data_IF_803058705734
#
_entry.id   IF_803058705734
#
_cell.length_a   1.000
_cell.length_b   1.000
_cell.length_c   1.000
_cell.angle_alpha   90.00
_cell.angle_beta   90.00
_cell.angle_gamma   90.00
#
_symmetry.space_group_name_H-M   'P 1'
#
loop_
_entity.id
_entity.type
_entity.pdbx_description
1 polymer ?
#
# COMPACT_ATOMS: atom_id res chain seq x y z
N UNK A 1 14.54 14.08 28.13
CA UNK A 1 15.23 13.61 26.59
C UNK A 1 16.49 14.57 26.15
N UNK A 2 16.28 15.30 26.22
CA UNK A 2 16.73 16.28 25.25
C UNK A 2 18.10 16.51 26.37
N UNK A 3 17.91 16.36 27.44
CA UNK A 3 19.50 16.29 28.49
C UNK A 3 20.47 15.25 28.21
N UNK A 4 19.90 14.10 27.98
CA UNK A 4 20.28 12.61 27.62
C UNK A 4 21.25 12.51 26.29
N UNK A 5 20.54 13.11 25.45
CA UNK A 5 21.14 13.21 24.10
C UNK A 5 22.21 14.09 23.48
N UNK A 6 23.00 13.26 22.82
CA UNK A 6 23.92 14.09 22.01
C UNK A 6 23.62 14.65 20.32
N UNK A 7 22.62 13.55 20.08
CA UNK A 7 22.05 13.61 18.51
C UNK A 7 20.79 12.95 18.77
N UNK A 8 19.86 13.02 17.91
CA UNK A 8 18.13 12.74 17.89
C UNK A 8 18.71 10.98 17.22
N UNK A 9 19.49 11.00 16.58
CA UNK A 9 19.80 9.65 15.78
C UNK A 9 20.11 8.45 16.43
N UNK A 10 20.45 8.78 17.71
CA UNK A 10 20.01 8.05 18.83
C UNK A 10 19.16 7.25 19.10
N UNK A 11 17.81 7.57 19.46
CA UNK A 11 16.68 7.25 19.06
C UNK A 11 15.91 6.64 17.69
N UNK A 12 16.48 7.79 16.93
CA UNK A 12 15.54 7.26 15.35
C UNK A 12 15.59 8.20 14.57
N UNK A 13 15.87 8.27 13.23
CA UNK A 13 16.42 8.98 11.94
C UNK A 13 16.14 8.39 10.54
N UNK A 14 16.06 9.21 9.74
CA UNK A 14 16.35 8.72 8.99
C UNK A 14 17.58 8.62 7.62
N UNK A 15 17.75 7.61 7.01
CA UNK A 15 18.64 7.13 6.42
C UNK A 15 18.79 6.95 4.87
N UNK A 16 19.19 8.32 4.05
CA UNK A 16 19.12 7.79 2.14
C UNK A 16 20.19 7.58 1.88
N UNK A 17 19.94 6.22 1.04
CA UNK A 17 21.23 5.70 0.42
C UNK A 17 21.12 5.40 -1.23
N UNK A 18 22.10 4.26 -1.69
CA UNK A 18 21.63 3.76 -3.15
C UNK A 18 22.07 2.31 -2.69
N UNK A 19 21.44 1.65 -3.81
CA UNK A 19 21.51 0.20 -3.93
C UNK A 19 22.46 -0.09 -4.86
N UNK A 20 23.60 -0.89 -4.49
CA UNK A 20 24.93 -1.58 -5.31
C UNK A 20 24.69 -2.40 -6.15
N UNK A 21 23.97 -3.34 -6.15
CA UNK A 21 24.20 -4.70 -6.68
C UNK A 21 22.60 -5.32 -6.90
N UNK A 22 22.69 -6.43 -8.27
CA UNK A 22 21.61 -7.27 -8.68
C UNK A 22 20.75 -6.68 -9.22
N UNK A 23 19.10 -6.59 -9.09
CA UNK A 23 18.19 -6.03 -10.17
C UNK A 23 18.08 -4.85 -9.21
N UNK A 24 18.65 -4.73 -8.32
CA UNK A 24 18.22 -3.09 -7.56
C UNK A 24 19.04 -2.47 -7.53
N UNK A 25 20.23 -2.57 -8.35
CA UNK A 25 21.13 -1.88 -8.29
C UNK A 25 20.99 -0.30 -8.96
N UNK A 26 21.21 0.79 -8.52
CA UNK A 26 20.81 2.13 -8.96
C UNK A 26 19.57 2.83 -7.61
N UNK A 27 18.72 1.78 -7.37
CA UNK A 27 17.62 2.45 -6.87
C UNK A 27 18.12 3.25 -5.35
N UNK A 28 17.57 4.15 -5.56
CA UNK A 28 17.52 5.36 -4.28
C UNK A 28 16.16 4.84 -3.16
N UNK A 29 16.74 4.77 -1.93
CA UNK A 29 15.96 4.50 -0.66
C UNK A 29 16.18 5.31 0.17
N UNK A 30 14.99 5.40 1.35
CA UNK A 30 15.47 5.89 2.96
C UNK A 30 14.86 4.99 3.56
N UNK A 31 15.81 4.51 4.59
CA UNK A 31 14.82 3.67 5.79
C UNK A 31 14.95 4.66 6.57
N UNK A 32 14.14 4.34 7.51
CA UNK A 32 13.08 5.32 8.12
C UNK A 32 12.87 4.68 9.91
N UNK A 33 13.41 4.80 10.64
CA UNK A 33 13.29 4.63 12.07
C UNK A 33 12.57 5.52 13.26
N UNK A 34 11.39 5.50 13.62
CA UNK A 34 10.62 6.04 14.91
C UNK A 34 10.73 5.54 15.84
N UNK A 35 12.19 4.79 16.24
CA UNK A 35 12.62 5.14 17.84
C UNK A 35 11.46 4.12 18.57
N UNK A 36 10.65 3.69 18.33
CA UNK A 36 9.22 3.01 18.79
C UNK A 36 9.15 1.46 18.48
N UNK A 37 10.30 1.29 17.29
CA UNK A 37 10.42 -0.05 17.11
C UNK A 37 10.12 -0.21 15.73
N UNK A 38 9.22 1.07 15.10
CA UNK A 38 8.43 0.94 13.65
C UNK A 38 10.06 1.58 12.74
N UNK A 39 10.67 0.17 12.18
CA UNK A 39 11.54 0.49 10.90
C UNK A 39 10.84 0.24 9.49
N UNK A 40 11.11 0.93 9.07
CA UNK A 40 10.73 0.86 7.26
C UNK A 40 11.05 1.26 6.23
N UNK A 41 11.61 0.83 4.65
CA UNK A 41 12.01 1.59 3.68
C UNK A 41 11.42 2.09 2.78
N UNK A 42 11.35 3.69 2.36
CA UNK A 42 10.77 4.10 1.37
C UNK A 42 11.55 4.13 -0.24
N UNK A 43 10.71 3.23 -1.36
CA UNK A 43 11.61 2.99 -2.13
C UNK A 43 11.63 4.41 -2.99
N UNK A 44 12.36 5.32 -3.45
CA UNK A 44 11.90 6.34 -4.09
C UNK A 44 12.16 6.10 -5.78
N UNK A 45 13.10 5.18 -6.15
CA UNK A 45 12.67 5.34 -7.40
C UNK A 45 11.58 4.05 -7.66
N UNK A 46 10.86 3.80 -7.07
CA UNK A 46 9.62 2.53 -6.62
C UNK A 46 8.43 3.03 -6.95
N UNK A 47 8.28 4.16 -7.38
CA UNK A 47 7.09 5.14 -6.66
C UNK A 47 6.72 5.56 -5.31
N UNK A 48 7.77 5.68 -4.76
CA UNK A 48 8.05 5.84 -3.44
C UNK A 48 7.12 4.96 -2.26
N UNK A 49 7.07 3.92 -2.97
CA UNK A 49 6.29 3.01 -2.49
C UNK A 49 7.15 2.40 -0.90
N UNK A 50 6.29 1.75 0.27
CA UNK A 50 7.38 1.40 1.20
C UNK A 50 7.55 -0.23 0.91
N UNK A 51 8.60 -0.15 1.15
CA UNK A 51 9.41 -1.77 0.71
C UNK A 51 9.15 -2.79 2.30
N UNK A 52 10.80 -3.01 2.76
CA UNK A 52 10.96 -3.62 4.15
C UNK A 52 9.66 -2.87 5.50
N UNK A 53 9.25 -3.35 5.85
CA UNK A 53 8.31 -2.86 7.33
C UNK A 53 8.61 -3.99 8.40
N UNK A 54 9.25 -3.58 9.70
CA UNK A 54 9.28 -4.16 10.74
C UNK A 54 8.31 -3.15 11.79
N UNK A 55 7.60 -3.94 12.64
CA UNK A 55 7.62 -3.09 13.85
C UNK A 55 7.47 -4.11 15.30
N UNK A 56 8.95 -3.50 15.82
CA UNK A 56 9.28 -4.28 17.09
C UNK A 56 10.37 -5.72 16.71
N UNK A 57 9.64 -7.11 17.12
CA UNK A 57 10.11 -8.02 16.91
C UNK A 57 9.99 -8.86 15.50
N UNK A 58 8.79 -8.27 14.77
CA UNK A 58 7.61 -8.81 14.11
C UNK A 58 7.85 -7.99 12.70
N UNK A 59 8.35 -8.81 11.16
CA UNK A 59 8.35 -8.94 10.13
C UNK A 59 6.80 -8.46 9.39
N UNK A 60 6.46 -7.58 9.19
CA UNK A 60 5.07 -7.67 8.58
C UNK A 60 5.29 -7.78 7.27
N UNK A 61 6.16 -7.40 6.40
CA UNK A 61 5.91 -7.16 4.90
C UNK A 61 5.96 -8.59 4.16
N UNK A 62 5.20 -9.09 3.19
CA UNK A 62 5.75 -9.67 2.05
C UNK A 62 6.82 -9.08 1.52
N UNK A 63 8.07 -10.22 1.40
CA UNK A 63 9.13 -9.38 0.09
C UNK A 63 9.35 -11.02 -0.57
N UNK A 64 8.64 -10.85 -1.95
CA UNK A 64 8.64 -11.64 -2.98
C UNK A 64 10.23 -11.52 -3.92
N UNK A 65 10.47 -13.12 -4.44
CA UNK A 65 11.63 -13.25 -4.95
C UNK A 65 12.18 -12.69 -5.37
N UNK A 66 11.84 -11.99 -6.61
CA UNK A 66 12.63 -10.91 -7.61
C UNK A 66 12.83 -10.32 -6.31
N UNK A 67 12.69 -8.84 -5.39
CA UNK A 67 12.75 -8.19 -4.44
C UNK A 67 12.73 -7.06 -5.00
N UNK A 68 13.91 -5.72 -4.42
CA UNK A 68 13.80 -4.75 -5.06
C UNK A 68 13.94 -4.45 -6.53
N UNK A 69 13.31 -4.16 -7.58
CA UNK A 69 14.00 -4.22 -8.94
C UNK A 69 13.55 -2.85 -9.24
N UNK A 70 14.74 -2.68 -10.20
CA UNK A 70 15.40 -1.20 -10.55
C UNK A 70 13.92 -1.06 -11.84
N UNK A 71 13.58 0.17 -12.29
CA UNK A 71 12.63 0.72 -12.92
C UNK A 71 12.69 0.11 -14.36
N UNK A 72 14.20 -0.02 -14.60
CA UNK A 72 15.00 -0.19 -16.16
C UNK A 72 14.74 -1.49 -16.10
N UNK A 73 14.16 -2.37 -15.47
CA UNK A 73 14.12 -3.83 -15.16
C UNK A 73 12.13 -4.19 -15.76
N UNK A 74 11.36 -2.76 -15.72
CA UNK A 74 9.97 -3.05 -15.63
C UNK A 74 9.71 -3.33 -16.89
N UNK A 75 8.53 -4.50 -17.02
CA UNK A 75 7.65 -4.50 -18.51
C UNK A 75 6.49 -4.65 -18.00
N UNK A 76 5.88 -3.78 -19.37
CA UNK A 76 4.19 -3.16 -18.96
C UNK A 76 3.56 -4.39 -19.99
N UNK A 77 4.03 -5.49 -20.70
CA UNK A 77 3.65 -6.52 -21.22
C UNK A 77 2.63 -7.67 -20.69
N UNK A 78 1.33 -7.83 -20.35
CA UNK A 78 0.80 -8.84 -19.65
C UNK A 78 0.88 -8.86 -18.24
N UNK A 79 1.16 -9.87 -17.67
CA UNK A 79 1.52 -10.59 -16.26
C UNK A 79 3.16 -9.38 -16.17
N UNK A 80 3.79 -9.41 -17.48
CA UNK A 80 5.60 -9.04 -16.88
C UNK A 80 5.30 -8.21 -15.43
N UNK A 81 4.86 -7.21 -15.01
CA UNK A 81 5.09 -6.77 -13.73
C UNK A 81 5.09 -7.53 -12.75
N UNK A 82 4.57 -8.92 -12.43
CA UNK A 82 5.04 -9.99 -11.59
C UNK A 82 6.84 -9.76 -11.96
N UNK A 83 7.09 -9.97 -12.67
CA UNK A 83 8.93 -9.69 -12.89
C UNK A 83 9.55 -8.73 -11.47
N UNK A 84 8.91 -7.37 -11.98
CA UNK A 84 9.62 -6.74 -10.76
C UNK A 84 8.44 -6.17 -9.39
N UNK A 85 7.63 -7.19 -9.38
CA UNK A 85 6.91 -7.26 -8.19
C UNK A 85 8.17 -8.03 -6.71
N UNK A 86 7.92 -6.85 -6.05
CA UNK A 86 8.98 -7.15 -4.81
C UNK A 86 8.33 -7.51 -4.11
N UNK A 87 6.94 -7.11 -3.84
CA UNK A 87 6.31 -6.96 -2.65
C UNK A 87 6.39 -5.90 -1.91
N UNK A 88 6.69 -5.50 -0.64
CA UNK A 88 6.66 -4.48 -0.34
C UNK A 88 5.74 -4.35 1.03
N UNK A 89 5.89 -3.89 2.02
CA UNK A 89 4.43 -2.95 3.06
C UNK A 89 3.52 -2.65 1.93
N UNK A 90 3.56 -1.71 0.73
CA UNK A 90 2.71 -1.27 -0.09
C UNK A 90 3.17 -1.11 -1.46
N UNK A 91 2.83 -1.90 -2.00
CA UNK A 91 2.70 -1.21 -3.60
C UNK A 91 1.56 -0.92 -4.18
N UNK A 92 1.81 0.07 -4.43
CA UNK A 92 0.86 1.15 -5.95
C UNK A 92 0.36 0.58 -6.68
N UNK A 93 -0.74 0.12 -6.95
CA UNK A 93 -1.31 -0.24 -8.46
C UNK A 93 -1.93 1.09 -9.30
N UNK A 94 -1.94 1.44 -10.47
CA UNK A 94 -2.54 2.94 -11.16
C UNK A 94 -1.10 3.50 -12.11
N UNK A 95 -1.77 4.66 -12.54
CA UNK A 95 -2.37 5.81 -12.03
C UNK A 95 -3.83 5.30 -13.34
N UNK A 96 -3.25 5.22 -14.50
CA UNK A 96 -4.58 4.70 -15.67
C UNK A 96 -5.20 3.49 -15.77
N UNK A 97 -4.16 2.56 -14.81
CA UNK A 97 -4.46 1.18 -15.07
C UNK A 97 -4.26 0.35 -13.80
N UNK A 98 -5.38 -0.42 -13.26
CA UNK A 98 -5.26 -1.22 -11.68
C UNK A 98 -5.95 -2.53 -12.06
N UNK A 99 -4.98 -3.66 -11.72
CA UNK A 99 -5.68 -4.53 -11.83
C UNK A 99 -5.42 -5.56 -13.58
N UNK A 100 -6.24 -6.68 -13.73
CA UNK A 100 -5.86 -7.68 -14.69
C UNK A 100 -5.12 -6.78 -15.94
N UNK A 101 -4.75 -7.35 -16.68
CA UNK A 101 -3.98 -6.99 -17.88
C UNK A 101 -5.26 -6.73 -19.19
N UNK A 102 -5.24 -5.89 -19.96
CA UNK A 102 -6.70 -5.76 -21.07
C UNK A 102 -6.07 -4.77 -22.33
N UNK A 103 -7.01 -4.67 -23.19
CA UNK A 103 -6.55 -3.83 -24.21
C UNK A 103 -7.50 -3.03 -23.94
N UNK A 104 -7.68 -1.54 -24.30
CA UNK A 104 -7.99 -0.63 -24.34
C UNK A 104 -8.08 0.62 -25.23
N UNK A 105 -9.41 0.71 -26.28
CA UNK A 105 -9.01 1.93 -26.85
C UNK A 105 -7.75 1.38 -28.26
N UNK A 106 -7.59 0.26 -28.28
CA UNK A 106 -6.83 -0.46 -29.28
C UNK A 106 -5.25 -0.23 -28.68
N UNK A 107 -5.08 0.34 -27.67
CA UNK A 107 -3.52 0.17 -26.63
C UNK A 107 -3.38 -0.92 -25.67
N UNK A 108 -2.96 -1.93 -25.62
CA UNK A 108 -2.25 -2.41 -24.58
C UNK A 108 -2.37 -2.09 -22.86
N UNK A 109 -2.24 -2.58 -21.82
CA UNK A 109 -2.17 -2.74 -20.41
C UNK A 109 -2.00 -3.23 -19.95
N UNK A 110 -0.97 -3.54 -19.16
CA UNK A 110 -0.40 -4.35 -18.04
C UNK A 110 -1.32 -4.68 -16.45
N UNK A 111 -0.81 -5.73 -16.43
CA UNK A 111 -1.20 -5.73 -14.81
C UNK A 111 -1.02 -4.61 -13.90
N UNK A 112 -1.76 -4.24 -13.08
CA UNK A 112 -1.66 -3.38 -12.30
C UNK A 112 -0.76 -1.80 -12.62
N UNK A 113 -1.00 -1.17 -14.05
CA UNK A 113 -0.14 -0.47 -14.49
C UNK A 113 1.28 -0.28 -13.85
N UNK A 114 2.08 0.96 -14.02
CA UNK A 114 3.27 1.28 -13.75
C UNK A 114 4.00 2.09 -13.22
N UNK A 115 2.78 2.85 -12.14
CA UNK A 115 3.16 3.89 -11.09
C UNK A 115 4.29 3.10 -10.32
N UNK A 116 4.31 1.83 -9.53
CA UNK A 116 5.21 0.98 -8.91
C UNK A 116 6.51 1.35 -9.47
N UNK A 117 7.04 1.51 -10.44
CA UNK A 117 7.84 1.08 -11.49
C UNK A 117 8.45 2.76 -11.72
N UNK A 118 8.26 3.62 -11.76
CA UNK A 118 8.50 4.97 -12.15
C UNK A 118 9.10 5.66 -10.96
N UNK A 119 10.23 6.25 -11.17
CA UNK A 119 10.83 6.80 -10.03
C UNK A 119 10.08 8.23 -10.03
N UNK A 120 10.91 8.50 -8.58
CA UNK A 120 10.06 10.11 -7.59
C UNK A 120 11.13 11.32 -7.86
N UNK A 121 10.56 12.26 -8.74
CA UNK A 121 11.05 13.37 -8.35
C UNK A 121 11.12 13.98 -6.96
N UNK A 122 12.48 13.41 -6.30
CA UNK A 122 12.47 13.76 -4.88
C UNK A 122 12.07 15.31 -4.40
N UNK A 123 11.26 15.80 -3.52
CA UNK A 123 10.90 17.34 -2.93
C UNK A 123 10.94 17.85 -1.67
N UNK A 124 11.33 16.79 -0.89
CA UNK A 124 11.21 16.93 0.53
C UNK A 124 12.24 15.02 1.33
N UNK A 125 13.49 15.36 1.70
CA UNK A 125 13.42 14.44 2.24
C UNK A 125 14.27 15.37 4.35
N UNK A 126 13.46 15.05 5.13
CA UNK A 126 14.06 16.26 5.99
C UNK A 126 13.17 15.72 7.59
N UNK A 127 14.08 16.17 8.54
CA UNK A 127 13.43 15.55 9.88
C UNK A 127 13.80 17.17 10.93
N UNK A 128 12.96 17.27 11.36
CA UNK A 128 12.97 18.08 12.10
C UNK A 128 12.12 18.53 13.30
N UNK A 129 12.16 19.40 14.09
CA UNK A 129 11.13 19.58 15.36
C UNK A 129 9.97 20.33 14.80
N UNK A 130 8.63 19.74 14.79
CA UNK A 130 7.97 20.96 14.36
C UNK A 130 6.70 21.05 16.09
N UNK A 131 7.37 21.95 16.76
CA UNK A 131 7.02 22.12 18.19
C UNK A 131 7.39 21.14 19.20
N UNK A 132 6.47 19.85 19.94
CA UNK A 132 7.30 19.24 20.92
C UNK A 132 7.30 18.01 19.95
N UNK A 133 6.97 17.78 18.28
CA UNK A 133 6.94 16.41 17.94
C UNK A 133 8.47 16.50 17.10
N UNK A 134 9.45 15.83 17.03
CA UNK A 134 10.17 15.42 15.90
C UNK A 134 9.88 15.01 14.84
N UNK A 135 9.58 15.19 13.17
CA UNK A 135 8.90 14.84 12.56
C UNK A 135 9.63 14.41 11.37
N UNK A 136 9.31 13.14 10.88
CA UNK A 136 10.20 13.02 9.43
C UNK A 136 9.46 12.68 8.41
N UNK A 137 9.87 13.38 7.89
CA UNK A 137 9.12 13.26 5.91
C UNK A 137 9.69 13.62 4.96
N UNK A 138 9.57 12.42 4.27
CA UNK A 138 9.87 12.13 2.82
C UNK A 138 8.63 12.28 1.73
N UNK A 139 9.15 13.50 1.10
CA UNK A 139 8.00 13.72 -0.16
C UNK A 139 8.55 14.08 -1.42
N UNK A 140 8.20 13.64 -2.48
CA UNK A 140 8.64 13.17 -3.75
C UNK A 140 7.06 13.15 -4.57
N UNK A 141 7.44 12.85 -6.14
CA UNK A 141 6.31 13.15 -7.49
C UNK A 141 6.77 11.87 -8.04
N UNK A 142 5.51 11.45 -8.63
CA UNK A 142 5.84 10.35 -9.54
C UNK A 142 5.23 10.99 -10.73
N UNK A 143 5.78 10.62 -11.85
CA UNK A 143 5.09 11.34 -13.20
C UNK A 143 4.37 10.12 -14.17
N UNK A 144 3.36 9.63 -14.47
CA UNK A 144 2.70 9.27 -15.03
C UNK A 144 2.66 9.79 -16.45
N UNK A 145 3.44 10.11 -17.09
CA UNK A 145 3.52 10.69 -18.91
C UNK A 145 3.78 9.98 -20.30
N UNK A 146 3.14 10.40 -21.11
CA UNK A 146 3.60 10.59 -22.49
C UNK A 146 3.33 11.53 -23.47
N UNK A 147 4.37 11.20 -24.47
CA UNK A 147 4.24 12.52 -25.37
C UNK A 147 3.02 12.31 -25.89
N UNK A 148 2.16 13.28 -26.24
CA UNK A 148 0.72 13.23 -26.90
C UNK A 148 -0.10 11.98 -26.37
N UNK A 149 -0.34 11.84 -24.82
CA UNK A 149 -0.70 11.47 -24.52
C UNK A 149 -1.13 11.61 -22.39
N UNK A 150 -1.59 11.18 -21.59
CA UNK A 150 -1.76 11.26 -20.54
C UNK A 150 -0.88 11.50 -20.06
N UNK A 151 -0.84 12.61 -19.04
CA UNK A 151 0.05 13.56 -18.06
C UNK A 151 -0.65 13.51 -16.66
N UNK A 152 -0.35 12.81 -15.91
CA UNK A 152 -0.73 12.46 -14.49
C UNK A 152 0.37 12.78 -13.70
N UNK A 153 0.27 12.81 -12.31
CA UNK A 153 1.21 12.98 -11.38
C UNK A 153 0.63 12.90 -10.25
N UNK A 154 1.39 11.99 -9.18
CA UNK A 154 1.23 11.86 -7.75
C UNK A 154 2.35 12.44 -7.12
N UNK A 155 1.80 13.70 -6.17
CA UNK A 155 2.62 13.55 -5.03
C UNK A 155 2.57 13.08 -4.23
N UNK A 156 3.63 11.82 -3.82
CA UNK A 156 3.28 11.56 -2.36
C UNK A 156 4.31 11.94 -1.26
N UNK A 157 3.55 12.48 0.30
CA UNK A 157 4.26 12.58 1.35
C UNK A 157 3.75 11.80 2.38
N UNK A 158 5.13 10.90 2.85
CA UNK A 158 5.49 9.81 3.55
C UNK A 158 5.72 10.63 4.94
N UNK A 159 5.21 10.62 6.17
CA UNK A 159 5.45 11.29 7.68
C UNK A 159 5.05 10.41 8.64
N UNK A 160 5.63 10.40 9.38
CA UNK A 160 6.06 9.64 10.76
C UNK A 160 6.88 10.60 11.68
N UNK A 161 6.13 10.30 13.14
CA UNK A 161 6.37 11.64 14.27
C UNK A 161 7.47 10.27 15.16
N UNK A 162 8.61 10.87 15.90
CA UNK A 162 9.62 9.87 16.53
C UNK A 162 8.56 9.25 17.84
N UNK A 163 8.87 7.97 18.19
CA UNK A 163 8.19 7.13 19.10
C UNK A 163 6.76 6.75 18.93
N UNK A 164 6.24 7.13 17.57
CA UNK A 164 4.37 7.64 17.41
C UNK A 164 4.28 6.13 16.64
N UNK A 165 4.87 5.16 16.35
CA UNK A 165 4.40 3.84 16.11
C UNK A 165 3.49 4.34 14.78
N UNK A 166 3.40 5.29 14.39
CA UNK A 166 2.59 5.98 12.54
C UNK A 166 3.40 6.02 11.83
N UNK A 167 2.72 5.57 10.52
CA UNK A 167 2.74 6.59 9.06
C UNK A 167 1.57 7.12 8.88
N UNK A 168 2.35 7.80 8.18
CA UNK A 168 0.84 9.15 7.52
C UNK A 168 0.94 8.90 6.11
N UNK A 169 0.38 8.89 5.15
CA UNK A 169 0.75 8.54 3.63
C UNK A 169 -0.32 9.40 3.16
N UNK A 170 -0.27 11.01 2.16
CA UNK A 170 -0.99 11.77 1.90
C UNK A 170 -0.44 11.57 0.07
N UNK A 171 -1.07 11.01 -0.58
CA UNK A 171 -0.71 11.23 -2.50
C UNK A 171 -2.18 12.16 -2.88
N UNK A 172 -1.40 13.22 -3.47
CA UNK A 172 -1.76 14.08 -4.51
C UNK A 172 -2.19 14.28 -5.62
N UNK A 173 -2.87 12.99 -6.39
CA UNK A 173 -3.21 12.72 -7.78
C UNK A 173 -3.67 13.85 -8.96
N UNK A 174 -2.85 14.92 -10.00
CA UNK A 174 -3.32 15.81 -10.88
C UNK A 174 -3.75 15.36 -12.23
N UNK A 175 -4.25 15.70 -12.66
CA UNK A 175 -4.61 15.62 -14.01
C UNK A 175 -3.60 17.01 -14.97
N UNK A 176 -2.25 16.73 -15.50
CA UNK A 176 -2.10 17.89 -15.88
C UNK A 176 -2.38 17.88 -16.73
N UNK A 177 -2.84 17.32 -18.02
CA UNK A 177 -2.96 16.91 -19.48
C UNK A 177 -3.83 18.04 -19.79
N UNK A 178 -4.37 18.91 -20.92
CA UNK A 178 -5.16 19.02 -21.92
C UNK A 178 -6.87 18.34 -22.03
N UNK A 179 -6.25 16.94 -21.51
CA UNK A 179 -7.77 16.06 -21.56
C UNK A 179 -7.69 15.59 -20.56
N UNK A 180 -9.54 15.01 -20.71
CA UNK A 180 -9.59 14.20 -19.28
C UNK A 180 -8.70 12.52 -19.96
N UNK A 181 -8.42 12.41 -18.03
CA UNK A 181 -7.69 10.99 -17.58
C UNK A 181 -8.49 10.28 -17.16
N UNK A 182 -7.99 8.38 -16.94
CA UNK A 182 -8.82 7.34 -16.03
C UNK A 182 -7.67 8.06 -15.11
N UNK A 183 -8.64 7.67 -13.99
CA UNK A 183 -7.90 7.27 -12.71
C UNK A 183 -8.57 6.22 -11.85
N UNK A 184 -7.62 5.04 -12.11
CA UNK A 184 -7.24 4.22 -11.18
C UNK A 184 -6.47 3.51 -10.50
N UNK A 185 -7.04 3.39 -8.62
CA UNK A 185 -5.72 3.17 -7.57
C UNK A 185 -6.26 2.64 -7.02
N UNK A 186 -4.94 1.71 -6.86
CA UNK A 186 -5.23 0.58 -5.80
C UNK A 186 -4.16 0.42 -5.15
N UNK A 187 -4.02 1.20 -3.42
CA UNK A 187 -2.91 0.89 -2.58
C UNK A 187 -2.38 -1.11 -2.05
N UNK A 188 -1.45 -1.85 -2.61
CA UNK A 188 -1.81 -3.34 -2.47
C UNK A 188 -0.50 -3.34 -1.41
N UNK A 189 -1.57 -3.22 0.00
CA UNK A 189 -1.02 -3.08 1.21
C UNK A 189 -0.75 -4.83 1.60
N UNK A 190 0.90 -5.33 1.33
CA UNK A 190 0.84 -6.80 1.37
C UNK A 190 1.66 -6.88 2.93
N UNK A 191 1.16 -8.05 3.55
CA UNK A 191 1.28 -8.56 4.53
C UNK A 191 1.99 -10.06 4.71
N UNK A 192 3.20 -10.32 5.30
CA UNK A 192 4.24 -11.58 4.59
C UNK A 192 4.34 -12.00 6.12
N UNK A 193 5.09 -13.38 6.35
CA UNK A 193 5.53 -14.04 7.54
C UNK A 193 6.82 -13.80 7.75
N UNK A 194 6.66 -13.67 9.39
CA UNK A 194 6.48 -13.85 10.28
C UNK A 194 4.95 -13.58 10.68
N UNK A 195 4.88 -12.30 10.50
CA UNK A 195 3.48 -11.94 11.06
C UNK A 195 1.92 -12.06 10.49
N UNK A 196 1.83 -12.70 9.07
CA UNK A 196 1.12 -13.18 8.45
C UNK A 196 1.19 -14.73 8.86
N UNK A 197 0.22 -15.42 9.45
CA UNK A 197 0.27 -17.06 9.40
C UNK A 197 -1.46 -17.19 9.57
N UNK A 198 -1.48 -18.55 9.99
CA UNK A 198 -2.82 -19.05 10.17
C UNK A 198 -3.53 -19.02 11.65
N UNK A 199 -2.29 -17.90 12.52
CA UNK A 199 -3.23 -16.98 13.80
C UNK A 199 -3.58 -15.95 13.84
N UNK A 200 -3.04 -15.35 12.40
CA UNK A 200 -3.29 -13.92 12.07
C UNK A 200 -4.89 -13.83 12.09
N UNK A 201 -5.19 -12.82 12.73
CA UNK A 201 -6.86 -12.22 12.70
C UNK A 201 -6.79 -10.95 11.95
N UNK A 202 -8.20 -10.56 11.66
CA UNK A 202 -8.64 -9.29 10.91
C UNK A 202 -10.18 -8.91 11.41
N UNK A 203 -10.09 -7.67 11.11
CA UNK A 203 -11.33 -7.61 11.71
C UNK A 203 -11.80 -6.18 10.01
N UNK A 204 -12.52 -6.10 9.44
CA UNK A 204 -12.87 -5.48 8.48
C UNK A 204 -14.75 -5.48 8.60
N UNK A 205 -14.89 -3.71 8.72
CA UNK A 205 -16.30 -3.71 8.99
C UNK A 205 -17.17 -3.82 8.04
N UNK A 206 -17.26 -4.91 7.33
CA UNK A 206 -17.93 -4.89 6.08
C UNK A 206 -19.25 -4.33 6.36
N UNK A 207 -19.91 -3.86 4.68
CA UNK A 207 -21.13 -3.64 4.47
C UNK A 207 -21.67 -4.84 3.19
N UNK A 208 -20.95 -5.53 2.27
CA UNK A 208 -20.90 -5.68 1.46
C UNK A 208 -19.79 -7.06 0.53
N UNK A 209 -19.58 -7.81 0.87
CA UNK A 209 -18.45 -8.70 0.14
C UNK A 209 -19.28 -9.36 -1.20
N UNK A 210 -18.48 -9.33 -1.99
CA UNK A 210 -18.67 -10.33 -3.52
C UNK A 210 -17.23 -10.90 -3.81
N UNK A 211 -16.85 -12.68 -4.14
CA UNK A 211 -15.79 -12.82 -4.51
C UNK A 211 -15.45 -12.17 -5.99
N UNK A 212 -14.22 -11.59 -6.02
CA UNK A 212 -13.52 -11.08 -7.31
C UNK A 212 -13.77 -11.75 -8.75
N UNK A 213 -13.99 -13.60 -8.34
CA UNK A 213 -14.23 -14.47 -9.44
C UNK A 213 -15.27 -15.66 -8.91
N UNK A 214 -15.48 -16.63 -9.72
CA UNK A 214 -16.50 -17.75 -9.55
C UNK A 214 -15.72 -18.27 -8.51
N UNK A 215 -14.42 -18.57 -7.85
CA UNK A 215 -13.83 -19.56 -7.39
C UNK A 215 -13.63 -19.08 -6.35
N UNK A 216 -13.40 -17.62 -6.15
CA UNK A 216 -14.04 -17.12 -4.70
C UNK A 216 -14.98 -16.80 -4.02
N UNK A 217 -16.11 -16.67 -4.92
CA UNK A 217 -17.62 -16.61 -4.58
C UNK A 217 -18.06 -17.96 -4.44
N UNK A 218 -17.49 -18.90 -4.49
CA UNK A 218 -17.74 -20.23 -4.29
C UNK A 218 -16.93 -20.48 -2.37
N UNK A 219 -16.11 -19.85 -2.21
CA UNK A 219 -15.20 -20.13 -1.56
C UNK A 219 -15.55 -18.91 -0.17
N UNK A 220 -16.38 -18.19 0.14
CA UNK A 220 -16.76 -17.06 0.85
C UNK A 220 -16.40 -17.46 2.60
N UNK A 221 -16.48 -18.60 3.18
CA UNK A 221 -15.81 -18.43 4.02
C UNK A 221 -14.31 -18.20 4.51
N UNK A 222 -13.74 -18.21 3.16
CA UNK A 222 -12.16 -18.46 3.33
C UNK A 222 -11.64 -17.09 3.55
N UNK A 223 -12.29 -15.65 3.18
CA UNK A 223 -11.93 -14.67 3.67
C UNK A 223 -11.51 -13.92 4.78
N UNK A 224 -12.31 -15.05 5.70
CA UNK A 224 -12.40 -14.36 7.47
C UNK A 224 -10.70 -15.16 7.99
N UNK A 225 -9.98 -15.86 7.32
CA UNK A 225 -8.91 -16.15 7.71
C UNK A 225 -7.76 -16.61 6.69
N UNK A 226 -6.46 -16.52 7.01
CA UNK A 226 -5.34 -17.01 5.95
C UNK A 226 -4.74 -18.61 6.18
N UNK A 227 -4.68 -19.11 5.14
CA UNK A 227 -5.10 -20.63 4.89
C UNK A 227 -3.19 -20.95 5.57
N UNK A 228 -3.13 -22.53 5.94
CA UNK A 228 -1.67 -22.81 6.21
C UNK A 228 -1.01 -22.73 4.66
N UNK A 229 0.52 -22.47 4.74
CA UNK A 229 1.36 -22.78 3.02
C UNK A 229 0.83 -24.20 2.45
N UNK A 230 0.04 -24.33 1.19
CA UNK A 230 0.00 -25.04 0.27
C UNK A 230 0.72 -25.10 -0.73
N UNK A 231 1.91 -26.18 -1.44
CA UNK A 231 1.79 -25.89 -2.65
C UNK A 231 0.99 -25.85 -3.69
N UNK A 232 -0.10 -26.29 -3.68
CA UNK A 232 -1.10 -26.32 -4.37
C UNK A 232 -2.18 -25.28 -4.21
N UNK A 233 -1.53 -24.08 -3.76
CA UNK A 233 -2.14 -23.21 -3.14
C UNK A 233 -3.32 -22.61 -4.49
N UNK A 234 -4.77 -22.10 -4.46
CA UNK A 234 -5.51 -21.36 -4.81
C UNK A 234 -5.40 -19.42 -4.77
N UNK A 235 -5.59 -18.87 -5.40
CA UNK A 235 -5.87 -17.35 -5.18
C UNK A 235 -7.26 -17.10 -4.38
N UNK A 236 -7.17 -16.51 -3.49
CA UNK A 236 -8.70 -16.10 -3.39
C UNK A 236 -9.04 -14.79 -3.18
N UNK A 237 -10.04 -14.24 -3.81
CA UNK A 237 -9.83 -12.87 -3.66
C UNK A 237 -11.27 -12.32 -3.31
N UNK A 238 -11.35 -11.05 -2.93
CA UNK A 238 -12.35 -10.57 -2.45
C UNK A 238 -12.79 -9.18 -2.80
N UNK A 239 -13.70 -9.20 -2.88
CA UNK A 239 -14.24 -7.45 -2.86
C UNK A 239 -15.18 -6.74 -1.64
N UNK A 240 -14.55 -6.06 -1.04
CA UNK A 240 -15.56 -5.53 0.18
C UNK A 240 -16.08 -3.91 -0.21
N UNK A 241 -17.08 -3.65 0.00
CA UNK A 241 -17.89 -2.19 0.88
C UNK A 241 -17.83 -2.18 1.98
N UNK A 242 -17.03 -1.30 2.60
CA UNK A 242 -17.02 -1.34 4.08
C UNK A 242 -18.36 -0.21 4.37
N UNK A 243 -18.26 -0.37 5.70
CA UNK A 243 -19.22 0.78 6.61
C UNK A 243 -18.14 1.55 6.50
N UNK A 244 -18.75 2.86 6.88
CA UNK A 244 -18.07 4.12 7.27
C UNK A 244 -18.66 5.23 7.78
N UNK A 245 -18.38 6.21 8.93
CA UNK A 245 -18.87 7.26 9.76
C UNK A 245 -19.48 8.08 8.69
N UNK A 246 -19.78 9.24 9.16
CA UNK A 246 -20.53 10.33 8.81
C UNK A 246 -20.00 11.26 7.55
N UNK A 247 -18.30 11.44 7.90
CA UNK A 247 -17.05 12.07 7.00
C UNK A 247 -16.79 10.91 5.99
N UNK A 248 -17.41 9.62 5.50
CA UNK A 248 -16.90 8.26 4.84
C UNK A 248 -15.96 7.92 5.51
N UNK A 249 -15.09 7.94 6.33
CA UNK A 249 -14.28 7.19 7.36
C UNK A 249 -14.11 6.26 7.24
N UNK A 250 -13.23 5.33 7.00
CA UNK A 250 -13.08 3.85 7.57
C UNK A 250 -11.66 2.96 7.63
N UNK A 251 -11.59 1.87 7.26
CA UNK A 251 -10.18 1.28 7.45
C UNK A 251 -10.77 -0.36 8.34
N UNK A 252 -9.83 -1.02 8.26
CA UNK A 252 -9.67 -2.03 8.48
C UNK A 252 -7.95 -2.53 9.74
N UNK A 253 -8.29 -3.24 10.39
CA UNK A 253 -7.52 -4.06 11.57
C UNK A 253 -7.11 -5.16 11.85
N UNK A 254 -5.66 -5.45 11.28
CA UNK A 254 -5.09 -6.90 11.48
C UNK A 254 -3.94 -7.12 12.34
N UNK A 255 -4.27 -8.53 13.24
CA UNK A 255 -3.17 -8.43 14.10
C UNK A 255 -2.59 -9.70 14.55
N UNK A 256 -2.09 -10.23 15.52
CA UNK A 256 -1.08 -11.21 15.62
C UNK A 256 -1.78 -11.60 17.40
N UNK A 257 -1.71 -12.60 18.03
CA UNK A 257 -1.83 -12.58 19.39
C UNK A 257 -0.89 -14.03 19.90
N UNK A 258 -0.06 -13.92 20.67
CA UNK A 258 1.16 -14.73 20.75
C UNK A 258 1.65 -14.34 22.48
N UNK A 259 1.41 -16.12 23.61
CA UNK A 259 1.15 -15.39 24.86
C UNK A 259 0.74 -14.40 25.33
N UNK A 260 -0.39 -13.92 25.17
CA UNK A 260 -1.11 -13.18 25.59
C UNK A 260 -0.60 -11.62 24.75
N UNK A 261 0.40 -11.39 24.12
CA UNK A 261 0.98 -10.06 23.22
C UNK A 261 -0.01 -10.17 22.39
N UNK A 262 -0.73 -8.56 22.06
CA UNK A 262 -1.36 -8.66 20.69
C UNK A 262 0.06 -7.17 20.02
N UNK A 263 0.14 -7.89 18.36
CA UNK A 263 0.75 -6.93 17.97
C UNK A 263 0.10 -6.94 16.80
N UNK A 264 -0.02 -5.60 15.80
CA UNK A 264 -0.85 -5.47 14.85
C UNK A 264 -0.75 -3.91 14.54
N UNK A 265 -1.70 -4.09 13.33
CA UNK A 265 -1.72 -2.36 12.40
C UNK A 265 -3.22 -2.13 12.25
N UNK A 266 -3.52 -0.99 12.41
CA UNK A 266 -4.95 -0.35 12.21
C UNK A 266 -4.24 0.34 10.48
N UNK A 267 -5.23 0.35 9.80
CA UNK A 267 -5.02 1.24 8.29
C UNK A 267 -6.49 1.91 8.01
N UNK A 268 -6.16 3.32 8.64
CA UNK A 268 -7.23 4.35 7.92
C UNK A 268 -7.30 4.44 6.71
N UNK A 269 -8.89 4.87 6.55
CA UNK A 269 -8.50 5.92 4.47
C UNK A 269 -9.98 6.53 5.08
N UNK A 270 -10.53 7.26 4.16
CA UNK A 270 -11.23 7.83 3.41
C UNK A 270 -12.32 6.98 2.16
N UNK A 271 -13.60 6.72 2.26
CA UNK A 271 -14.35 6.20 0.85
C UNK A 271 -14.63 6.82 -0.30
N UNK A 272 -14.61 8.44 -0.17
CA UNK A 272 -14.32 9.14 -1.27
C UNK A 272 -14.06 9.38 -2.52
N UNK A 273 -12.61 8.73 -2.09
CA UNK A 273 -11.65 8.26 -3.29
C UNK A 273 -11.45 6.95 -3.40
N UNK A 274 -11.41 6.10 -1.92
CA UNK A 274 -11.05 4.66 -2.14
C UNK A 274 -12.64 3.81 -1.46
N UNK A 275 -13.58 3.78 -2.16
CA UNK A 275 -14.70 3.38 -1.81
C UNK A 275 -14.67 1.68 -1.48
N UNK A 276 -13.68 0.97 -2.54
CA UNK A 276 -13.90 -0.27 -2.12
C UNK A 276 -12.65 -0.97 -1.10
N UNK A 277 -11.95 -2.35 -0.65
CA UNK A 277 -11.02 -2.80 -0.39
C UNK A 277 -11.25 -3.98 -1.05
N UNK A 278 -9.74 -4.16 -1.73
CA UNK A 278 -9.52 -5.46 -2.10
C UNK A 278 -8.88 -6.52 -1.08
N UNK A 279 -9.33 -7.53 -1.03
CA UNK A 279 -8.39 -9.08 -0.30
C UNK A 279 -8.75 -9.60 -1.03
N UNK A 280 -7.05 -9.94 -1.40
CA UNK A 280 -6.16 -10.97 -1.81
C UNK A 280 -5.65 -11.68 -0.74
N UNK A 281 -5.84 -13.32 -1.10
CA UNK A 281 -4.80 -14.06 -0.57
C UNK A 281 -4.42 -15.22 -1.31
N UNK A 282 -3.06 -15.59 -1.35
CA UNK A 282 -2.21 -17.00 -1.77
C UNK A 282 -1.46 -17.09 -0.99
N UNK A 283 -2.35 -18.61 -0.43
CA UNK A 283 -1.28 -19.62 0.66
C UNK A 283 -0.36 -19.90 0.31
N UNK A 284 0.44 -20.16 -0.80
CA UNK A 284 1.38 -20.43 -2.08
C UNK A 284 2.61 -21.12 -0.80
N UNK A 285 3.14 -21.88 -0.73
CA UNK A 285 4.66 -22.15 -0.72
C UNK A 285 5.78 -21.49 -1.25
N UNK A 286 6.13 -20.55 -0.78
CA UNK A 286 7.27 -19.34 -1.15
C UNK A 286 6.68 -18.05 -1.38
N UNK A 287 5.51 -17.82 -1.72
CA UNK A 287 4.47 -16.49 -1.95
C UNK A 287 3.44 -16.41 -1.29
N UNK A 288 3.53 -16.78 0.48
CA UNK A 288 2.56 -16.86 1.02
C UNK A 288 2.12 -15.16 1.67
N UNK A 289 1.12 -14.85 0.68
CA UNK A 289 0.65 -13.30 0.87
C UNK A 289 -0.67 -12.97 1.08
N UNK A 290 -0.95 -12.44 2.22
CA UNK A 290 -2.20 -11.48 1.78
C UNK A 290 -2.50 -9.70 1.72
N UNK A 291 -2.48 -9.49 0.86
CA UNK A 291 -2.94 -7.77 0.73
C UNK A 291 -4.36 -7.51 0.91
N UNK A 292 -4.81 -6.51 1.62
CA UNK A 292 -5.38 -5.35 1.62
C UNK A 292 -5.85 -4.23 1.10
N UNK A 293 -6.07 -4.06 0.38
CA UNK A 293 -5.82 -3.11 -0.53
C UNK A 293 -6.85 -2.04 -0.86
N UNK A 294 -6.81 -0.80 -0.08
CA UNK A 294 -8.13 0.04 -0.46
C UNK A 294 -7.69 0.74 -1.64
N UNK A 295 -8.69 0.84 -2.39
CA UNK A 295 -8.83 1.25 -3.92
C UNK A 295 -10.49 1.87 -4.63
N UNK A 296 -10.14 2.23 -5.88
CA UNK A 296 -11.17 3.06 -6.60
C UNK A 296 -11.75 2.29 -7.67
N UNK A 297 -11.54 0.99 -7.65
CA UNK A 297 -11.97 0.26 -8.75
C UNK A 297 -12.50 -1.53 -8.20
N UNK A 298 -12.50 -2.65 -9.17
CA UNK A 298 -12.55 -3.73 -8.81
C UNK A 298 -11.73 -4.35 -9.50
N UNK A 299 -10.84 -4.30 -9.53
CA UNK A 299 -9.38 -4.79 -9.80
C UNK A 299 -9.48 -5.73 -11.19
N UNK A 300 -10.28 -5.43 -11.85
CA UNK A 300 -10.30 -5.68 -13.46
C UNK A 300 -9.91 -5.03 -14.23
N UNK A 301 -9.01 -4.22 -14.49
CA UNK A 301 -8.55 -2.98 -15.29
C UNK A 301 -9.34 -2.31 -16.01
N UNK A 302 -8.77 -1.45 -16.46
CA UNK A 302 -9.25 -0.02 -17.39
C UNK A 302 -10.98 -0.38 -18.07
N UNK A 303 -10.23 -1.42 -19.04
CA UNK A 303 -11.56 -2.41 -19.91
C UNK A 303 -12.75 -2.16 -19.22
N UNK A 304 -12.66 -3.53 -18.23
CA UNK A 304 -14.31 -3.61 -17.63
C UNK A 304 -14.88 -2.13 -16.85
N UNK A 305 -13.91 -1.60 -16.12
CA UNK A 305 -14.15 -0.45 -15.54
C UNK A 305 -15.08 1.10 -16.18
N UNK A 306 -14.74 0.83 -17.48
CA UNK A 306 -15.09 1.62 -18.48
C UNK A 306 -16.66 1.08 -19.03
N UNK A 307 -16.60 -0.39 -19.39
CA UNK A 307 -17.72 -1.02 -19.72
C UNK A 307 -19.00 -0.55 -18.76
N UNK A 308 -18.89 -0.93 -17.61
CA UNK A 308 -19.46 -1.00 -16.35
C UNK A 308 -20.41 0.63 -15.64
N UNK A 309 -19.23 1.72 -16.05
CA UNK A 309 -19.88 2.91 -15.60
C UNK A 309 -18.81 3.38 -14.08
N UNK A 310 -18.02 2.65 -13.60
CA UNK A 310 -17.30 2.34 -12.73
C UNK A 310 -15.84 3.76 -13.34
N UNK A 311 -15.40 3.21 -13.64
CA UNK A 311 -14.08 4.58 -14.20
C UNK A 311 -14.50 5.58 -13.51
N UNK A 312 -13.49 5.94 -12.85
CA UNK A 312 -13.22 7.35 -12.17
C UNK A 312 -12.55 8.56 -13.14
N UNK A 313 -12.75 9.10 -13.83
CA UNK A 313 -12.03 10.03 -14.36
C UNK A 313 -11.79 11.27 -13.71
N UNK A 314 -10.98 11.80 -13.90
CA UNK A 314 -10.18 13.39 -13.44
C UNK A 314 -10.10 14.53 -14.78
N UNK A 315 -11.14 15.60 -14.67
CA UNK A 315 -10.83 16.18 -15.80
C UNK A 315 -9.85 17.36 -15.78
N UNK A 316 -9.13 17.77 -16.74
CA UNK A 316 -8.01 18.83 -16.77
C UNK A 316 -8.11 19.98 -15.35
N UNK A 317 -6.73 19.31 -15.11
CA UNK A 317 -6.45 20.65 -13.88
C UNK A 317 -7.09 20.12 -12.48
N UNK A 318 -7.91 18.66 -12.62
CA UNK A 318 -8.79 18.38 -11.24
C UNK A 318 -7.31 17.76 -10.72
N UNK A 319 -7.51 17.65 -9.42
CA UNK A 319 -6.76 16.56 -8.44
C UNK A 319 -7.39 16.34 -7.35
N UNK A 320 -7.09 15.24 -6.82
CA UNK A 320 -7.93 14.09 -5.78
C UNK A 320 -6.94 14.31 -4.90
N UNK A 321 -7.02 13.95 -3.47
CA UNK A 321 -6.32 13.69 -2.34
C UNK A 321 -6.92 11.88 -1.93
N UNK A 322 -5.77 11.25 -1.68
CA UNK A 322 -5.85 9.84 -0.86
C UNK A 322 -5.17 9.99 0.46
N UNK A 323 -5.77 9.64 2.03
CA UNK A 323 -4.39 9.69 2.59
C UNK A 323 -4.82 8.52 3.19
N UNK A 324 -3.80 7.89 3.71
CA UNK A 324 -3.65 6.46 4.60
C UNK A 324 -3.20 6.90 5.86
N UNK A 325 -3.84 6.46 6.55
CA UNK A 325 -3.11 6.52 8.22
C UNK A 325 -3.20 4.98 8.67
N UNK A 326 -1.73 4.93 9.03
CA UNK A 326 -1.28 3.19 9.38
C UNK A 326 -1.00 3.40 11.33
N UNK A 327 -0.98 2.49 11.81
CA UNK A 327 -1.24 2.57 13.19
C UNK A 327 -0.52 1.25 14.00
N UNK A 328 0.62 0.98 13.83
CA UNK A 328 1.07 -0.03 14.79
C UNK A 328 1.07 0.14 16.01
N UNK A 329 0.30 -1.13 16.83
CA UNK A 329 -0.16 -1.74 17.88
C UNK A 329 1.17 -2.69 18.46
N UNK A 330 1.04 -2.96 20.32
CA UNK A 330 1.72 -4.26 20.81
C UNK A 330 0.69 -4.30 22.20
N UNK A 331 -0.23 -3.66 22.44
CA UNK A 331 -1.22 -4.14 23.25
C UNK A 331 -1.85 -4.69 23.24
N UNK A 332 -2.93 -5.32 24.37
CA UNK A 332 -4.55 -5.60 24.19
C UNK A 332 -5.05 -4.10 24.46
N UNK A 333 -4.59 -2.81 24.93
CA UNK A 333 -5.48 -2.26 25.54
C UNK A 333 -5.72 -1.21 23.87
N UNK A 334 -4.38 -1.03 23.68
CA UNK A 334 -4.40 -0.35 21.78
C UNK A 334 -5.37 -0.97 20.89
N UNK A 335 -5.17 -2.55 21.17
CA UNK A 335 -6.54 -3.08 20.46
C UNK A 335 -7.72 -3.16 20.61
N UNK A 336 -8.09 -3.32 21.72
CA UNK A 336 -9.12 -2.79 21.88
C UNK A 336 -10.05 -1.24 21.71
N UNK A 337 -8.85 -0.63 21.70
CA UNK A 337 -9.73 0.80 21.06
C UNK A 337 -10.07 0.87 19.78
N UNK A 338 -8.57 0.57 19.15
CA UNK A 338 -8.73 0.35 17.89
C UNK A 338 -9.32 -0.19 16.72
N UNK A 339 -10.26 -1.51 17.40
CA UNK A 339 -11.13 -2.08 17.65
C UNK A 339 -12.47 -1.56 17.69
N UNK A 340 -12.46 -1.10 18.61
CA UNK A 340 -14.26 -0.22 18.92
C UNK A 340 -14.29 1.27 18.00
N UNK A 341 -13.21 1.85 17.55
CA UNK A 341 -13.08 2.30 16.48
C UNK A 341 -13.80 2.22 15.34
N UNK A 342 -13.48 0.43 15.04
CA UNK A 342 -13.85 -0.16 13.61
C UNK A 342 -15.43 -0.53 13.75
N UNK A 343 -15.48 -1.50 15.15
CA UNK A 343 -17.10 -1.52 15.24
C UNK A 343 -18.20 -0.19 15.60
N UNK A 344 -17.76 0.88 16.08
CA UNK A 344 -18.58 2.17 15.71
C UNK A 344 -19.29 2.67 14.40
N UNK A 345 -18.22 2.37 13.28
CA UNK A 345 -18.69 2.47 11.56
C UNK A 345 -19.53 1.92 11.85
#
# INVERSE_FOLDING_TARGET
MMDYLGDISQIGGMKRYQMLEGKAKGVEAVDVDDGHGLRFTILIDRGMDLGKLVYRDWGFTFQAAAGVTAPQYYNERGEEWLQSFGGGFLTTCGLTQAGDPCVFKGQPYGLHGQVSNLPARLERCESDWQGEDYVMEVAGRVFQTRHQGVQLSVRRSVRTVLLSGRIQIEDRIRNQSSDRSPLMLLYHMNFGYPFLNPDTRMYIPVRHTQGWDEFSEQHMEQQKKMPAPSARAAHYTYLHELRADSEGNTGYLIWNEKDGQYTGVQVRYNQANLPYLGQWMYPKKRDYIMALEPCNNHIKGIAPEEKYGTLRWLEPQEEVTCRLDIRFFSTREEWKKRKAELEAL
#
